data_IF_287477182336
#
_entry.id   IF_287477182336
#
_cell.length_a   1.000
_cell.length_b   1.000
_cell.length_c   1.000
_cell.angle_alpha   90.00
_cell.angle_beta   90.00
_cell.angle_gamma   90.00
#
_symmetry.space_group_name_H-M   'P 1'
#
loop_
_entity.id
_entity.type
_entity.pdbx_description
1 polymer ?
#
# COMPACT_ATOMS: atom_id res chain seq x y z
N UNK A 1 -7.60 -17.30 -2.41
CA UNK A 1 -8.35 -18.72 -1.58
C UNK A 1 -8.76 -17.78 -0.63
N UNK A 2 -8.62 -16.90 0.36
CA UNK A 2 -9.43 -16.05 1.49
C UNK A 2 -10.62 -15.59 1.06
N UNK A 3 -10.83 -15.07 0.14
CA UNK A 3 -11.81 -14.23 -0.48
C UNK A 3 -13.24 -15.53 -0.73
N UNK A 4 -12.79 -16.78 -1.20
CA UNK A 4 -13.65 -18.07 -1.29
C UNK A 4 -13.96 -18.73 -0.19
N UNK A 5 -13.47 -18.50 0.60
CA UNK A 5 -13.47 -18.98 2.16
C UNK A 5 -14.63 -18.05 3.06
N UNK A 6 -14.26 -17.21 2.71
CA UNK A 6 -14.92 -15.92 3.49
C UNK A 6 -16.32 -15.65 2.53
N UNK A 7 -16.38 -15.72 1.31
CA UNK A 7 -17.46 -15.89 0.21
C UNK A 7 -17.34 -13.90 0.18
N UNK A 8 -16.20 -13.02 -0.07
CA UNK A 8 -16.20 -11.85 -0.02
C UNK A 8 -16.77 -11.83 -1.40
N UNK A 9 -17.36 -10.83 -1.47
CA UNK A 9 -18.15 -10.38 -2.58
C UNK A 9 -17.25 -9.15 -3.01
N UNK A 10 -16.82 -8.96 -4.50
CA UNK A 10 -16.19 -7.84 -4.94
C UNK A 10 -17.22 -6.50 -4.63
N UNK A 11 -16.82 -5.38 -4.80
CA UNK A 11 -17.89 -4.52 -5.26
C UNK A 11 -18.70 -4.48 -6.63
N UNK A 12 -19.80 -3.60 -7.30
CA UNK A 12 -20.13 -3.49 -8.28
C UNK A 12 -18.72 -2.93 -9.68
N UNK A 13 -18.81 -3.51 -10.60
CA UNK A 13 -17.64 -3.11 -11.70
C UNK A 13 -17.72 -1.92 -11.73
N UNK A 14 -17.06 -1.44 -12.18
CA UNK A 14 -17.12 0.43 -13.16
C UNK A 14 -16.97 0.21 -14.18
N UNK A 15 -17.48 0.69 -15.12
CA UNK A 15 -17.61 0.46 -16.37
C UNK A 15 -17.34 1.70 -17.62
N UNK A 16 -17.08 2.77 -16.21
CA UNK A 16 -16.75 3.88 -16.48
C UNK A 16 -14.86 4.20 -16.88
N UNK A 17 -14.72 5.39 -17.12
CA UNK A 17 -13.15 5.44 -17.42
C UNK A 17 -13.03 5.92 -16.67
N UNK A 18 -11.80 5.29 -15.31
CA UNK A 18 -11.54 5.83 -14.14
C UNK A 18 -10.80 7.05 -13.89
N UNK A 19 -10.36 7.57 -14.82
CA UNK A 19 -9.32 8.89 -15.07
C UNK A 19 -10.30 9.80 -15.49
N UNK A 20 -11.44 9.74 -15.67
CA UNK A 20 -12.69 10.92 -16.50
C UNK A 20 -14.05 10.89 -14.85
N UNK A 21 -13.64 10.27 -14.09
CA UNK A 21 -14.62 10.15 -12.85
C UNK A 21 -14.71 11.56 -12.31
N UNK A 22 -15.97 12.08 -11.94
CA UNK A 22 -15.94 13.59 -11.51
C UNK A 22 -15.66 13.53 -9.86
N UNK A 23 -15.24 14.25 -9.21
CA UNK A 23 -14.56 14.15 -7.86
C UNK A 23 -15.34 13.67 -6.81
N UNK A 24 -16.87 13.76 -7.04
CA UNK A 24 -17.65 13.09 -6.17
C UNK A 24 -17.71 11.46 -6.46
N UNK A 25 -17.58 10.90 -7.47
CA UNK A 25 -17.31 9.39 -7.37
C UNK A 25 -16.66 8.96 -7.34
N UNK A 26 -14.96 9.84 -6.93
CA UNK A 26 -13.68 9.15 -6.65
C UNK A 26 -13.88 8.87 -4.97
N UNK A 27 -14.77 9.35 -4.36
CA UNK A 27 -14.83 9.01 -2.87
C UNK A 27 -14.96 7.38 -2.64
N UNK A 28 -16.09 6.90 -3.52
CA UNK A 28 -16.39 5.73 -3.75
C UNK A 28 -15.55 4.79 -4.19
N UNK A 29 -14.46 5.17 -4.60
CA UNK A 29 -13.70 3.77 -5.26
C UNK A 29 -12.52 4.00 -4.32
N UNK A 30 -12.49 2.60 -3.45
CA UNK A 30 -10.80 2.40 -2.98
C UNK A 30 -9.88 2.34 -3.75
N UNK A 31 -9.02 2.87 -3.38
CA UNK A 31 -7.61 3.74 -3.87
C UNK A 31 -6.53 2.45 -3.06
N UNK A 32 -5.31 2.53 -3.69
CA UNK A 32 -4.37 1.53 -3.52
C UNK A 32 -3.37 2.55 -2.77
N UNK A 33 -2.64 1.76 -1.59
CA UNK A 33 -1.71 3.00 -0.86
C UNK A 33 -0.94 3.39 -1.70
N UNK A 34 -0.86 4.73 -1.22
CA UNK A 34 0.06 6.23 -2.11
C UNK A 34 1.45 5.82 -1.97
N UNK A 35 1.68 4.97 -1.01
CA UNK A 35 3.49 4.96 -0.58
C UNK A 35 3.61 3.39 -0.51
N UNK A 36 4.71 3.20 -0.11
CA UNK A 36 5.74 1.85 -0.11
C UNK A 36 5.00 1.96 1.60
N UNK A 37 5.43 2.76 2.61
CA UNK A 37 5.62 3.11 3.82
C UNK A 37 3.87 2.69 4.63
N UNK A 38 2.85 3.35 3.68
CA UNK A 38 1.45 2.70 3.84
C UNK A 38 1.19 1.02 3.31
N UNK A 39 2.04 0.77 2.26
CA UNK A 39 1.41 -0.42 1.80
C UNK A 39 1.92 -1.47 2.93
N UNK A 40 3.17 -1.13 3.83
CA UNK A 40 3.72 -1.84 4.35
C UNK A 40 2.72 -2.15 6.12
N UNK A 41 2.23 -1.04 6.16
CA UNK A 41 1.78 -0.81 6.99
C UNK A 41 0.35 -1.79 7.01
N UNK A 42 -0.53 -1.39 5.92
CA UNK A 42 -1.61 -2.30 5.98
C UNK A 42 -0.83 -3.60 5.45
N UNK A 43 -0.12 -4.16 5.59
CA UNK A 43 0.38 -5.51 5.64
C UNK A 43 0.44 -5.67 6.96
N UNK A 44 1.56 -5.11 7.77
CA UNK A 44 1.33 -5.43 9.10
C UNK A 44 -0.03 -5.34 9.54
N UNK A 45 -1.04 -4.57 9.41
CA UNK A 45 -2.34 -4.56 9.87
C UNK A 45 -3.50 -5.91 9.30
N UNK A 46 -3.35 -5.90 8.34
CA UNK A 46 -4.01 -7.41 7.94
C UNK A 46 -2.96 -8.28 6.60
N UNK A 47 -2.36 -9.14 7.50
CA UNK A 47 -2.00 -10.13 7.25
C UNK A 47 -2.29 -11.95 7.14
N UNK A 48 -3.01 -12.04 7.76
CA UNK A 48 -3.96 -13.47 8.58
C UNK A 48 -4.31 -14.47 7.38
N UNK A 49 -4.51 -14.08 6.61
CA UNK A 49 -4.77 -14.53 5.24
C UNK A 49 -3.46 -15.24 4.54
N UNK A 50 -2.47 -14.48 4.94
CA UNK A 50 -0.94 -15.30 4.32
C UNK A 50 -0.71 -16.20 5.32
N UNK A 51 -0.95 -15.98 6.43
CA UNK A 51 -0.46 -16.99 7.64
C UNK A 51 -1.24 -18.51 7.66
N UNK A 52 -2.48 -18.10 7.06
CA UNK A 52 -3.47 -19.43 6.27
C UNK A 52 -3.02 -20.60 5.96
N UNK A 53 -2.73 -21.76 6.50
CA UNK A 53 -1.82 -23.27 6.05
C UNK A 53 -0.52 -23.31 6.17
N UNK A 54 0.04 -22.34 6.75
CA UNK A 54 1.74 -22.10 6.84
C UNK A 54 2.45 -21.62 5.67
N UNK A 55 1.85 -21.05 4.88
CA UNK A 55 2.53 -20.55 3.44
C UNK A 55 3.51 -19.41 3.63
N UNK A 56 3.54 -18.54 4.84
CA UNK A 56 4.26 -17.87 5.47
C UNK A 56 3.78 -17.35 7.19
N UNK A 57 5.33 -17.12 7.40
CA UNK A 57 5.09 -17.41 9.07
C UNK A 57 5.35 -15.72 9.80
N UNK A 58 5.00 -15.77 10.57
CA UNK A 58 5.34 -14.25 10.95
C UNK A 58 6.46 -13.97 11.44
N UNK A 59 7.57 -14.96 11.40
CA UNK A 59 8.45 -14.21 11.47
C UNK A 59 9.12 -13.77 9.95
N UNK A 60 8.91 -14.00 8.79
CA UNK A 60 9.39 -14.42 7.69
C UNK A 60 8.68 -12.71 7.35
N UNK A 61 7.21 -12.39 7.78
CA UNK A 61 6.47 -10.91 7.21
C UNK A 61 7.03 -9.95 8.32
N UNK A 62 7.35 -10.26 9.04
CA UNK A 62 8.05 -8.72 10.22
C UNK A 62 9.38 -8.85 10.06
N UNK A 63 10.12 -9.63 8.97
CA UNK A 63 11.47 -9.49 8.52
C UNK A 63 11.81 -9.09 7.52
N UNK A 64 10.05 -8.96 6.64
CA UNK A 64 10.22 -8.41 5.36
C UNK A 64 9.97 -6.96 5.45
N UNK A 65 9.17 -6.44 6.38
CA UNK A 65 8.72 -5.66 6.82
C UNK A 65 9.70 -4.48 7.23
N UNK A 66 10.97 -4.78 8.26
CA UNK A 66 11.97 -4.40 8.55
C UNK A 66 12.75 -4.16 7.47
N UNK A 67 13.46 -5.38 6.62
CA UNK A 67 14.33 -5.29 5.73
C UNK A 67 13.75 -3.82 4.52
N UNK A 68 12.26 -4.02 4.45
CA UNK A 68 11.80 -2.91 3.33
C UNK A 68 11.97 -1.72 3.79
N UNK A 69 11.71 -1.03 5.41
CA UNK A 69 11.63 0.12 6.27
C UNK A 69 13.39 0.85 6.04
N UNK A 70 14.10 -0.46 6.57
CA UNK A 70 15.45 0.11 6.37
C UNK A 70 16.32 0.10 5.06
N UNK A 71 15.66 -1.05 3.77
CA UNK A 71 17.00 -0.68 3.02
C UNK A 71 16.11 0.37 1.81
N UNK A 72 14.94 0.36 1.75
CA UNK A 72 13.90 1.23 0.81
C UNK A 72 13.34 2.45 1.57
N UNK A 73 12.68 2.49 2.32
CA UNK A 73 11.95 3.47 2.98
C UNK A 73 12.75 4.65 3.23
N UNK A 74 13.90 4.45 4.65
CA UNK A 74 14.43 4.81 5.37
C UNK A 74 15.80 5.50 4.73
N UNK A 75 15.89 4.88 3.42
CA UNK A 75 17.02 5.61 2.77
C UNK A 75 16.39 6.71 1.86
N UNK A 76 15.40 6.43 1.30
CA UNK A 76 14.60 7.73 0.45
C UNK A 76 14.40 9.02 1.29
N UNK A 77 13.26 8.43 2.80
CA UNK A 77 13.05 9.40 3.83
C UNK A 77 14.27 10.16 4.33
N UNK A 78 15.43 10.03 4.23
CA UNK A 78 16.15 10.69 4.81
C UNK A 78 17.37 11.80 4.46
N UNK A 79 16.69 11.42 2.76
CA UNK A 79 17.63 11.54 1.77
C UNK A 79 17.06 12.77 0.78
N UNK A 80 17.45 14.43 1.29
CA UNK A 80 16.65 15.36 0.29
C UNK A 80 16.40 15.47 -0.75
N UNK A 81 15.23 15.36 -1.97
CA UNK A 81 15.49 15.04 -3.11
C UNK A 81 15.81 16.05 -3.74
N UNK A 82 16.48 16.19 -5.23
CA UNK A 82 17.03 17.23 -6.08
C UNK A 82 15.56 18.28 -6.25
N UNK A 83 14.43 18.08 -5.78
CA UNK A 83 13.17 18.60 -6.18
C UNK A 83 12.60 19.64 -5.01
N UNK A 84 13.09 19.13 -3.64
CA UNK A 84 12.93 20.00 -2.58
C UNK A 84 13.99 21.53 -2.71
N UNK A 85 15.12 21.09 -3.48
CA UNK A 85 16.27 22.29 -3.45
C UNK A 85 15.49 23.13 -4.56
N UNK A 86 15.18 22.52 -5.49
CA UNK A 86 14.35 23.77 -6.25
C UNK A 86 12.81 24.94 -5.81
N UNK A 87 12.59 23.80 -4.55
CA UNK A 87 11.32 24.34 -4.15
C UNK A 87 11.97 25.43 -2.86
N UNK A 88 12.65 25.25 -2.35
CA UNK A 88 13.17 25.58 -1.14
C UNK A 88 14.31 26.46 -0.58
N UNK A 89 15.46 26.50 -1.91
CA UNK A 89 16.60 27.01 -1.64
C UNK A 89 16.45 27.93 -1.95
N UNK A 90 15.99 29.34 -2.35
CA UNK A 90 16.01 30.04 -2.86
C UNK A 90 14.47 31.14 -1.86
N UNK A 91 14.04 30.60 -1.26
CA UNK A 91 12.98 31.04 -0.43
C UNK A 91 13.63 32.56 0.47
#
# INVERSE_FOLDING_TARGET
>A
LDGIKNKIEPPAPIDKDLYDLPPEEWGDVKQVPGSLTEALAALEADHDYLLDGGVFTDDLISTWIDWKNANEVDPVRLRPTPHEFALYFDC
#
